data_IF_601306506859
#
_entry.id   IF_601306506859
#
_cell.length_a   1.000
_cell.length_b   1.000
_cell.length_c   1.000
_cell.angle_alpha   90.00
_cell.angle_beta   90.00
_cell.angle_gamma   90.00
#
_symmetry.space_group_name_H-M   'P 1'
#
loop_
_entity.id
_entity.type
_entity.pdbx_description
1 polymer ?
#
# COMPACT_ATOMS: atom_id res chain seq x y z
N UNK A 1 37.26 -17.90 8.73
CA UNK A 1 37.75 -16.77 9.10
C UNK A 1 36.49 -15.57 9.36
N UNK A 2 35.82 -16.15 10.73
CA UNK A 2 34.60 -14.65 10.86
C UNK A 2 35.05 -13.31 10.35
N UNK A 3 35.17 -12.60 9.01
CA UNK A 3 35.50 -11.50 8.95
C UNK A 3 34.53 -10.52 9.70
N UNK A 4 34.24 -9.91 10.65
CA UNK A 4 33.70 -8.36 11.21
C UNK A 4 32.44 -8.81 11.32
N UNK A 5 31.72 -8.20 12.01
CA UNK A 5 30.87 -7.80 12.29
C UNK A 5 30.60 -6.20 12.78
N UNK A 6 30.60 -5.60 11.48
CA UNK A 6 30.74 -4.21 11.73
C UNK A 6 29.18 -3.66 12.11
N UNK A 7 29.15 -3.44 13.44
CA UNK A 7 27.81 -2.76 13.99
C UNK A 7 27.93 -1.45 13.06
N UNK A 8 26.73 -1.57 12.17
CA UNK A 8 25.71 -0.49 11.46
C UNK A 8 25.36 -0.38 12.74
N UNK A 9 25.55 0.70 13.65
CA UNK A 9 24.55 1.27 14.34
C UNK A 9 23.41 1.93 14.25
N UNK A 10 22.24 0.69 13.78
CA UNK A 10 21.00 1.52 13.68
C UNK A 10 20.30 2.12 14.16
N UNK A 11 20.26 3.48 14.03
CA UNK A 11 19.15 4.39 14.80
C UNK A 11 18.02 4.22 14.37
N UNK A 12 16.79 3.80 15.44
CA UNK A 12 15.44 3.49 15.25
C UNK A 12 14.70 5.03 14.70
N UNK A 13 14.53 4.80 13.84
CA UNK A 13 13.08 5.84 12.86
C UNK A 13 14.12 6.51 11.87
N UNK A 14 15.34 6.27 11.76
CA UNK A 14 15.75 7.37 10.47
C UNK A 14 16.18 6.45 9.50
N UNK A 15 15.85 5.07 9.74
CA UNK A 15 15.04 4.48 8.42
C UNK A 15 14.53 5.30 7.00
N UNK A 16 15.54 4.86 5.70
CA UNK A 16 14.77 5.51 4.76
C UNK A 16 13.10 4.78 4.42
N UNK A 17 12.13 5.93 4.68
CA UNK A 17 10.64 5.34 4.57
C UNK A 17 10.13 6.12 3.07
N UNK A 18 10.78 6.12 2.12
CA UNK A 18 10.28 6.46 0.36
C UNK A 18 9.64 5.51 0.14
N UNK A 19 10.13 4.77 -0.13
CA UNK A 19 9.26 3.09 -0.89
C UNK A 19 8.04 3.10 0.13
N UNK A 20 7.82 2.92 1.25
CA UNK A 20 7.03 2.54 2.22
C UNK A 20 5.54 4.06 1.97
N UNK A 21 5.69 5.24 1.86
CA UNK A 21 4.92 6.12 1.85
C UNK A 21 4.51 6.15 0.49
N UNK A 22 5.83 5.29 -1.17
CA UNK A 22 5.05 5.44 -2.14
C UNK A 22 4.14 4.19 -2.23
N UNK A 23 4.53 3.24 -1.83
CA UNK A 23 3.13 1.32 -1.42
C UNK A 23 1.91 2.31 -0.58
N UNK A 24 1.87 3.16 0.40
CA UNK A 24 0.60 3.71 0.79
C UNK A 24 -0.02 3.90 0.37
N UNK A 25 0.38 5.38 -0.79
CA UNK A 25 -0.29 5.95 -1.68
C UNK A 25 -0.82 5.19 -2.90
N UNK A 26 -0.52 4.55 -3.38
CA UNK A 26 -0.49 3.47 -4.79
C UNK A 26 -1.54 2.55 -3.76
N UNK A 27 -1.55 2.01 -2.47
CA UNK A 27 -2.69 1.24 -2.30
C UNK A 27 -3.65 2.02 -1.70
N UNK A 28 -3.95 3.32 -1.55
CA UNK A 28 -4.93 4.23 -1.36
C UNK A 28 -5.72 4.26 -2.64
N UNK A 29 -5.08 4.43 -3.58
CA UNK A 29 -5.46 4.82 -5.07
C UNK A 29 -6.21 3.98 -5.29
N UNK A 30 -5.11 2.42 -4.93
CA UNK A 30 -6.01 0.96 -5.62
C UNK A 30 -7.36 0.70 -4.43
N UNK A 31 -7.08 1.06 -3.17
CA UNK A 31 -8.67 1.16 -2.59
C UNK A 31 -9.75 2.02 -2.74
N UNK A 32 -9.74 3.44 -3.39
CA UNK A 32 -10.95 4.00 -4.19
C UNK A 32 -11.35 3.23 -5.14
N UNK A 33 -9.85 3.01 -6.03
CA UNK A 33 -10.67 2.83 -7.27
C UNK A 33 -11.28 1.12 -7.29
N UNK A 34 -11.56 0.71 -6.42
CA UNK A 34 -12.05 -0.77 -5.96
C UNK A 34 -13.48 -0.44 -5.48
N UNK A 35 -13.22 0.37 -4.39
CA UNK A 35 -14.95 1.04 -3.92
C UNK A 35 -15.22 1.48 -5.10
N UNK A 36 -15.10 2.52 -5.90
CA UNK A 36 -15.54 2.89 -7.43
C UNK A 36 -16.31 1.72 -7.77
N UNK A 37 -15.35 0.42 -8.22
CA UNK A 37 -15.85 -0.31 -8.83
C UNK A 37 -17.29 -1.23 -8.68
N UNK A 38 -16.78 -1.67 -6.92
CA UNK A 38 -17.60 -2.33 -6.21
C UNK A 38 -19.33 -2.08 -6.76
N UNK A 39 -19.01 -0.15 -6.21
CA UNK A 39 -20.12 0.31 -6.02
C UNK A 39 -21.21 0.87 -7.34
N UNK A 40 -20.12 0.98 -8.64
CA UNK A 40 -20.72 1.09 -9.63
C UNK A 40 -20.97 -0.29 -10.12
N UNK A 41 -20.61 -1.34 -9.82
CA UNK A 41 -21.57 -2.86 -10.34
C UNK A 41 -22.82 -2.73 -9.22
N UNK A 42 -22.13 -2.92 -7.95
CA UNK A 42 -23.97 -3.29 -7.08
C UNK A 42 -24.88 -1.51 -7.90
N UNK A 43 -24.76 -0.72 -7.92
CA UNK A 43 -25.57 0.17 -8.92
C UNK A 43 -26.24 -0.66 -10.52
N UNK A 44 -25.36 -1.14 -11.08
CA UNK A 44 -25.50 -1.67 -12.17
C UNK A 44 -26.60 -2.76 -12.19
N UNK A 45 -26.05 -3.85 -11.46
CA UNK A 45 -26.93 -5.10 -10.69
C UNK A 45 -28.61 -4.31 -10.49
N UNK A 46 -28.33 -3.65 -9.86
CA UNK A 46 -29.36 -2.87 -8.74
C UNK A 46 -30.61 -2.06 -10.34
N UNK A 47 -29.93 -2.18 -11.36
CA UNK A 47 -30.83 -1.04 -12.53
C UNK A 47 -30.88 -2.59 -13.40
N UNK A 48 -30.28 -3.61 -14.01
CA UNK A 48 -30.77 -4.52 -14.74
C UNK A 48 -31.19 -5.66 -14.31
N UNK A 49 -31.41 -5.85 -12.83
CA UNK A 49 -32.11 -7.08 -12.01
C UNK A 49 -33.06 -6.43 -11.12
N UNK A 50 -33.34 -5.33 -11.19
CA UNK A 50 -34.47 -4.47 -10.89
C UNK A 50 -36.02 -5.13 -10.95
#
# INVERSE_FOLDING_TARGET
MADHHEITEHEHGTMDITQHRKTFAGFIRAAIWVSVISILILIFMALTNA
#
